data_IF_904147533534
#
_entry.id   IF_904147533534
#
_cell.length_a   1.000
_cell.length_b   1.000
_cell.length_c   1.000
_cell.angle_alpha   90.00
_cell.angle_beta   90.00
_cell.angle_gamma   90.00
#
_symmetry.space_group_name_H-M   'P 1'
#
loop_
_entity.id
_entity.type
_entity.pdbx_description
1 polymer ?
#
# COMPACT_ATOMS: atom_id res chain seq x y z
N UNK A 1 10.92 -46.06 20.25
CA UNK A 1 13.03 -45.54 20.01
C UNK A 1 12.41 -43.84 19.54
N UNK A 2 13.24 -43.01 19.77
CA UNK A 2 12.95 -41.42 19.93
C UNK A 2 12.09 -40.61 20.52
N UNK A 3 12.25 -40.35 22.03
CA UNK A 3 12.00 -39.64 22.56
C UNK A 3 12.93 -38.44 23.04
N UNK A 4 12.72 -37.40 23.05
CA UNK A 4 13.34 -36.28 23.83
C UNK A 4 14.47 -35.28 22.27
N UNK A 5 13.63 -34.66 22.18
CA UNK A 5 14.78 -32.56 22.79
C UNK A 5 13.68 -32.02 23.19
N UNK A 6 13.47 -31.71 24.10
CA UNK A 6 13.34 -30.22 24.82
C UNK A 6 14.21 -29.04 24.54
N UNK A 7 13.96 -28.01 24.22
CA UNK A 7 14.06 -26.86 25.58
C UNK A 7 13.19 -25.94 24.95
N UNK A 8 12.47 -24.71 25.03
CA UNK A 8 12.19 -23.23 25.13
C UNK A 8 13.11 -22.70 25.15
N UNK A 9 13.63 -21.66 24.04
CA UNK A 9 14.44 -20.55 23.85
C UNK A 9 13.45 -19.26 24.49
N UNK A 10 13.23 -19.25 25.38
CA UNK A 10 12.71 -17.96 26.54
C UNK A 10 13.43 -16.77 26.13
N UNK A 11 12.44 -15.75 25.98
CA UNK A 11 13.00 -14.39 26.46
C UNK A 11 14.15 -13.79 26.00
N UNK A 12 14.78 -13.08 25.08
CA UNK A 12 15.79 -12.04 24.59
C UNK A 12 14.62 -10.57 23.42
N UNK A 13 15.44 -9.53 24.31
CA UNK A 13 14.70 -8.54 24.09
C UNK A 13 13.39 -7.71 24.16
N UNK A 14 13.00 -7.42 25.71
CA UNK A 14 12.75 -6.28 26.42
C UNK A 14 13.47 -5.26 26.66
N UNK A 15 13.80 -4.38 25.68
CA UNK A 15 14.89 -3.09 26.28
C UNK A 15 14.84 -2.07 25.10
N UNK A 16 15.08 -0.53 25.30
CA UNK A 16 15.79 0.31 24.80
C UNK A 16 14.47 0.98 23.48
N UNK A 17 14.61 2.12 23.85
CA UNK A 17 14.60 3.47 24.42
C UNK A 17 14.01 4.85 24.43
N UNK A 18 13.23 5.09 25.23
CA UNK A 18 12.80 6.50 25.63
C UNK A 18 13.29 7.73 24.55
N UNK A 19 12.41 8.42 23.85
CA UNK A 19 12.75 9.06 23.01
C UNK A 19 11.71 10.66 22.96
N UNK A 20 11.92 11.52 23.92
CA UNK A 20 10.94 12.54 23.80
C UNK A 20 10.01 12.71 23.69
N UNK A 21 9.28 12.74 25.27
CA UNK A 21 7.79 14.15 25.82
C UNK A 21 8.68 15.41 25.84
N UNK A 22 7.68 16.43 24.74
CA UNK A 22 8.22 17.96 25.19
C UNK A 22 6.97 17.92 26.44
N UNK A 23 7.90 18.14 27.62
CA UNK A 23 6.82 18.90 28.26
C UNK A 23 6.82 20.42 28.24
N UNK A 24 5.71 21.32 28.45
CA UNK A 24 5.94 22.98 28.24
C UNK A 24 5.74 23.08 29.91
N UNK A 25 6.50 24.24 30.24
CA UNK A 25 6.14 24.61 31.32
C UNK A 25 5.10 25.08 31.31
N UNK A 26 4.28 25.79 32.86
CA UNK A 26 3.52 26.62 33.17
C UNK A 26 4.23 27.46 34.38
N UNK A 27 5.00 28.57 33.39
CA UNK A 27 5.19 29.67 34.27
C UNK A 27 4.20 31.15 33.94
N UNK A 28 3.73 31.81 35.26
CA UNK A 28 3.22 32.96 35.68
C UNK A 28 3.01 33.99 34.66
N UNK A 29 1.74 35.11 35.03
CA UNK A 29 1.42 35.80 35.47
C UNK A 29 0.13 36.35 35.43
N UNK A 30 -0.93 36.18 36.43
CA UNK A 30 -1.50 37.06 36.98
C UNK A 30 -2.18 38.74 36.39
N UNK A 31 -3.30 38.41 35.55
CA UNK A 31 -4.24 40.03 35.56
C UNK A 31 -5.55 39.74 36.37
N UNK A 32 -6.23 40.20 37.25
CA UNK A 32 -7.53 39.76 37.22
C UNK A 32 -8.68 40.56 37.01
N UNK A 33 -9.77 40.12 36.22
CA UNK A 33 -10.96 40.94 35.84
C UNK A 33 -12.47 39.90 36.59
N UNK A 34 -12.83 40.09 37.50
CA UNK A 34 -14.16 40.00 37.84
C UNK A 34 -15.48 40.30 36.77
N UNK A 35 -16.12 39.30 35.94
CA UNK A 35 -17.18 39.25 35.79
C UNK A 35 -17.99 38.42 34.75
N UNK A 36 -18.67 37.70 35.87
CA UNK A 36 -20.19 36.70 35.94
C UNK A 36 -20.24 35.40 35.54
N UNK A 37 -20.88 34.94 35.82
CA UNK A 37 -21.15 33.01 35.59
C UNK A 37 -22.01 33.07 34.64
N UNK A 38 -22.09 33.16 33.41
CA UNK A 38 -22.90 32.47 32.53
C UNK A 38 -22.54 31.52 31.44
N UNK A 39 -23.24 30.36 31.23
CA UNK A 39 -22.78 30.02 29.79
C UNK A 39 -21.63 29.29 29.96
N UNK A 40 -22.16 27.59 30.05
CA UNK A 40 -21.01 26.60 29.96
C UNK A 40 -21.11 26.21 28.19
N UNK A 41 -20.08 26.50 27.48
CA UNK A 41 -20.30 25.92 25.89
C UNK A 41 -19.87 24.45 25.87
N UNK A 42 -21.09 23.07 26.22
CA UNK A 42 -20.80 22.02 25.81
C UNK A 42 -19.90 22.25 24.18
N UNK A 43 -18.99 21.89 25.03
CA UNK A 43 -17.76 21.54 23.46
C UNK A 43 -17.84 20.26 22.73
N UNK A 44 -18.92 20.22 21.58
CA UNK A 44 -19.51 19.15 20.68
C UNK A 44 -17.44 18.46 20.77
N UNK A 45 -17.21 17.54 21.01
CA UNK A 45 -16.29 16.80 19.99
C UNK A 45 -17.12 16.70 18.78
N UNK A 46 -16.23 17.57 17.78
CA UNK A 46 -16.67 17.17 16.62
C UNK A 46 -15.78 15.86 15.99
N UNK A 47 -16.18 14.85 16.34
CA UNK A 47 -15.95 13.51 15.67
C UNK A 47 -15.46 13.62 14.15
N UNK A 48 -14.59 14.07 13.63
CA UNK A 48 -14.25 14.26 12.16
C UNK A 48 -14.68 13.03 11.95
N UNK A 49 -15.49 12.50 11.02
CA UNK A 49 -15.46 10.98 10.39
C UNK A 49 -15.06 11.46 9.13
N UNK A 50 -13.22 11.01 8.84
CA UNK A 50 -12.74 11.07 7.54
C UNK A 50 -13.50 10.02 7.06
N UNK A 51 -14.34 10.81 5.50
CA UNK A 51 -14.61 10.02 5.16
C UNK A 51 -13.62 8.77 4.04
N UNK A 52 -13.71 7.88 4.06
CA UNK A 52 -13.08 6.85 3.63
C UNK A 52 -13.07 7.07 2.11
N UNK A 53 -11.53 7.89 1.45
CA UNK A 53 -12.02 8.23 -0.46
C UNK A 53 -11.58 6.80 -0.92
N UNK A 54 -12.62 6.17 -1.58
CA UNK A 54 -12.34 5.19 -2.27
C UNK A 54 -11.27 5.33 -3.40
N UNK A 55 -10.70 4.60 -4.30
CA UNK A 55 -10.36 4.59 -5.62
C UNK A 55 -11.26 3.86 -7.20
N UNK A 56 -12.07 5.19 -7.48
CA UNK A 56 -12.65 4.68 -8.37
C UNK A 56 -12.22 4.21 -9.55
N UNK A 57 -11.95 2.75 -9.48
CA UNK A 57 -11.48 1.94 -10.66
C UNK A 57 -12.49 1.75 -11.70
N UNK A 58 -13.59 2.37 -12.06
CA UNK A 58 -14.68 2.18 -12.86
C UNK A 58 -14.74 3.54 -13.69
N UNK A 59 -15.05 4.40 -13.20
CA UNK A 59 -15.34 6.16 -13.56
C UNK A 59 -13.54 6.61 -13.58
N UNK A 60 -12.20 6.26 -13.25
CA UNK A 60 -11.19 7.56 -13.42
C UNK A 60 -10.85 8.51 -14.95
N UNK A 61 -10.61 9.40 -14.91
CA UNK A 61 -9.74 9.61 -15.81
C UNK A 61 -8.68 8.55 -16.56
N UNK A 62 -8.53 8.29 -15.97
CA UNK A 62 -7.28 7.06 -16.53
C UNK A 62 -8.12 5.95 -17.27
N UNK A 63 -9.83 5.57 -17.43
CA UNK A 63 -10.57 4.30 -18.04
C UNK A 63 -10.59 3.52 -16.89
N UNK A 64 -11.24 2.54 -17.05
CA UNK A 64 -12.23 1.28 -16.40
C UNK A 64 -10.42 0.63 -16.02
N UNK A 65 -10.03 0.19 -14.77
CA UNK A 65 -8.58 -0.14 -14.72
C UNK A 65 -8.73 -1.85 -14.67
N UNK A 66 -10.19 -2.40 -14.91
CA UNK A 66 -10.25 -3.56 -15.71
C UNK A 66 -9.94 -3.92 -16.83
N UNK A 67 -9.46 -3.11 -17.79
CA UNK A 67 -8.98 -2.85 -19.11
C UNK A 67 -7.46 -3.01 -19.11
N UNK A 68 -6.90 -3.04 -18.04
CA UNK A 68 -5.42 -3.42 -17.80
C UNK A 68 -5.34 -4.92 -17.55
N UNK A 69 -6.28 -5.71 -17.29
CA UNK A 69 -6.37 -7.17 -16.83
C UNK A 69 -6.13 -8.06 -17.59
N UNK A 70 -4.98 -8.77 -18.17
CA UNK A 70 -5.21 -10.00 -19.56
C UNK A 70 -6.04 -10.53 -19.05
N UNK A 71 -7.48 -10.71 -19.61
CA UNK A 71 -8.88 -11.19 -19.63
C UNK A 71 -8.63 -12.63 -20.90
N UNK A 72 -8.15 -13.80 -20.34
CA UNK A 72 -8.06 -14.97 -21.45
C UNK A 72 -9.42 -15.33 -20.98
N UNK A 73 -10.33 -14.81 -21.47
CA UNK A 73 -12.18 -14.98 -21.48
C UNK A 73 -12.40 -14.71 -19.74
N UNK A 74 -11.72 -14.74 -18.81
CA UNK A 74 -11.92 -14.89 -17.49
C UNK A 74 -12.33 -13.10 -17.20
N UNK A 75 -13.35 -12.98 -16.39
CA UNK A 75 -13.80 -11.64 -16.05
C UNK A 75 -13.16 -11.06 -14.79
N UNK A 76 -13.12 -9.79 -14.03
CA UNK A 76 -12.45 -9.62 -12.92
C UNK A 76 -13.31 -9.14 -12.33
N UNK A 77 -13.36 -10.01 -10.92
CA UNK A 77 -14.91 -9.66 -9.77
C UNK A 77 -14.48 -8.62 -9.07
N UNK A 78 -15.66 -8.04 -8.16
CA UNK A 78 -15.31 -7.00 -7.64
C UNK A 78 -15.68 -7.38 -6.05
N UNK A 79 -15.06 -6.90 -5.12
CA UNK A 79 -16.03 -7.55 -3.87
C UNK A 79 -15.89 -5.90 -2.87
N UNK A 80 -16.55 -6.18 -1.81
CA UNK A 80 -16.72 -4.61 -0.72
C UNK A 80 -15.54 -5.10 0.06
N UNK A 81 -14.77 -4.07 0.58
CA UNK A 81 -13.69 -4.18 1.23
C UNK A 81 -13.71 -2.69 1.68
N UNK A 82 -13.98 -2.61 3.16
CA UNK A 82 -13.85 -1.51 3.82
C UNK A 82 -14.64 -0.28 3.34
N UNK A 83 -16.08 -0.61 2.73
CA UNK A 83 -17.03 0.29 1.82
C UNK A 83 -16.26 0.62 0.59
N UNK A 84 -15.24 0.04 0.36
CA UNK A 84 -14.98 -0.03 -1.32
C UNK A 84 -14.92 -1.03 -2.02
N UNK A 85 -15.56 -0.84 -3.45
CA UNK A 85 -15.55 -1.63 -4.44
C UNK A 85 -14.36 -2.42 -5.08
N UNK A 86 -13.62 -2.94 -4.87
CA UNK A 86 -12.39 -3.41 -5.16
C UNK A 86 -12.26 -4.48 -6.16
N UNK A 87 -11.40 -4.51 -7.12
CA UNK A 87 -11.46 -5.34 -8.35
C UNK A 87 -10.39 -6.75 -7.39
N UNK A 88 -10.61 -7.79 -8.09
CA UNK A 88 -10.08 -9.09 -7.27
C UNK A 88 -10.38 -10.12 -8.47
N UNK A 89 -9.20 -10.66 -8.67
CA UNK A 89 -9.09 -11.80 -9.60
C UNK A 89 -9.94 -13.17 -9.54
N UNK A 90 -10.67 -13.73 -10.55
CA UNK A 90 -11.31 -15.06 -9.87
C UNK A 90 -10.38 -15.91 -9.46
N UNK A 91 -11.31 -16.88 -8.80
CA UNK A 91 -10.70 -18.45 -8.46
C UNK A 91 -9.43 -18.07 -7.68
N UNK A 92 -9.32 -17.26 -6.65
CA UNK A 92 -8.15 -16.69 -5.87
C UNK A 92 -6.74 -16.55 -6.72
N UNK A 93 -6.52 -16.22 -7.87
CA UNK A 93 -5.98 -16.25 -8.56
C UNK A 93 -4.76 -14.56 -7.84
N UNK A 94 -3.67 -15.28 -8.50
CA UNK A 94 -2.94 -14.09 -7.46
C UNK A 94 -2.25 -12.73 -8.51
N UNK A 95 -2.84 -11.51 -8.86
CA UNK A 95 -2.36 -10.97 -9.61
C UNK A 95 -0.95 -10.41 -9.52
N UNK A 96 -0.30 -9.92 -10.80
CA UNK A 96 0.69 -9.48 -10.96
C UNK A 96 0.85 -8.12 -11.84
N UNK A 97 1.58 -7.13 -11.71
CA UNK A 97 1.69 -5.98 -12.70
C UNK A 97 3.05 -6.06 -13.37
N UNK A 98 2.74 -5.43 -14.78
CA UNK A 98 4.05 -5.31 -15.82
C UNK A 98 3.98 -4.08 -16.32
N UNK A 99 4.90 -3.51 -16.18
CA UNK A 99 5.25 -2.15 -17.04
C UNK A 99 6.61 -2.07 -17.71
N UNK A 100 6.59 -1.16 -18.54
CA UNK A 100 7.78 -1.21 -19.07
C UNK A 100 8.61 -0.08 -18.08
N UNK A 101 10.11 -0.47 -18.27
CA UNK A 101 11.00 0.73 -17.52
C UNK A 101 11.55 1.67 -17.94
N UNK A 102 11.27 1.76 -19.20
CA UNK A 102 11.54 3.50 -19.57
C UNK A 102 10.65 4.41 -19.42
N UNK A 103 9.46 3.82 -18.74
CA UNK A 103 8.41 4.96 -18.44
C UNK A 103 8.23 4.70 -17.28
N UNK A 104 8.67 4.11 -16.11
CA UNK A 104 9.03 4.25 -14.30
C UNK A 104 10.12 5.01 -13.96
N UNK A 105 9.96 5.30 -13.03
CA UNK A 105 10.81 6.05 -11.85
C UNK A 105 11.97 4.96 -10.90
N UNK A 106 11.60 3.69 -11.35
CA UNK A 106 12.69 2.65 -10.92
C UNK A 106 14.07 2.19 -11.67
N UNK A 107 14.73 2.43 -11.66
CA UNK A 107 15.94 2.54 -12.27
C UNK A 107 16.35 1.66 -13.35
N UNK A 108 17.07 1.80 -14.12
CA UNK A 108 17.33 0.93 -15.46
C UNK A 108 18.40 -0.27 -14.96
N UNK A 109 18.00 -1.49 -14.91
CA UNK A 109 18.83 -2.38 -14.05
C UNK A 109 19.70 -3.07 -15.09
N UNK A 110 19.58 -2.80 -16.38
CA UNK A 110 20.25 -3.26 -17.60
C UNK A 110 20.56 -2.24 -18.79
N UNK A 111 21.78 -1.24 -18.58
CA UNK A 111 21.79 -0.42 -19.52
C UNK A 111 22.41 -0.95 -21.20
N UNK A 112 21.68 -1.96 -21.25
CA UNK A 112 21.80 -2.62 -22.86
C UNK A 112 20.90 -2.41 -23.37
N UNK A 113 19.81 -2.41 -22.24
CA UNK A 113 18.02 -2.73 -23.08
C UNK A 113 17.38 -1.85 -22.06
N UNK A 114 17.32 -0.62 -22.81
CA UNK A 114 17.05 0.54 -21.82
C UNK A 114 15.58 0.49 -22.03
N UNK A 115 15.08 -0.59 -22.68
CA UNK A 115 13.73 -0.56 -22.67
C UNK A 115 12.85 -2.17 -22.29
N UNK A 116 12.62 -2.83 -21.45
CA UNK A 116 12.20 -4.31 -21.26
C UNK A 116 10.74 -3.95 -20.14
N UNK A 117 9.73 -5.15 -20.35
CA UNK A 117 9.04 -5.84 -19.62
C UNK A 117 9.42 -5.93 -17.86
N UNK A 118 9.05 -4.57 -16.67
CA UNK A 118 9.54 -5.34 -15.53
C UNK A 118 8.17 -6.02 -14.93
N UNK A 119 8.12 -7.08 -14.43
CA UNK A 119 7.15 -8.01 -13.58
C UNK A 119 7.15 -7.53 -11.99
N UNK A 120 6.20 -6.90 -11.38
CA UNK A 120 6.08 -7.26 -10.04
C UNK A 120 5.78 -8.18 -9.54
N UNK A 121 6.28 -8.96 -8.31
CA UNK A 121 6.46 -10.05 -8.21
C UNK A 121 4.99 -10.14 -7.64
N UNK A 122 4.02 -10.98 -7.69
CA UNK A 122 2.93 -11.22 -6.62
C UNK A 122 2.70 -11.21 -5.32
N UNK A 123 1.50 -11.17 -4.93
CA UNK A 123 1.45 -11.73 -3.44
C UNK A 123 2.25 -13.37 -3.53
N UNK A 124 2.51 -13.43 -2.10
CA UNK A 124 2.79 -14.89 -2.01
C UNK A 124 1.33 -15.89 -1.80
N UNK A 125 0.46 -15.37 -1.08
CA UNK A 125 -0.83 -16.04 -0.73
C UNK A 125 -1.65 -15.10 -0.76
N UNK A 126 -2.95 -15.05 -1.06
CA UNK A 126 -4.44 -14.61 -0.83
C UNK A 126 -4.26 -13.85 -0.01
N UNK A 127 -3.88 -14.23 1.29
CA UNK A 127 -3.86 -13.77 2.63
C UNK A 127 -3.74 -11.82 2.54
N UNK A 128 -2.28 -12.15 1.80
CA UNK A 128 -1.84 -11.01 1.54
C UNK A 128 -3.16 -9.66 1.23
N UNK A 129 -3.66 -10.23 0.22
CA UNK A 129 -5.02 -9.61 -0.72
C UNK A 129 -6.37 -9.40 0.09
N UNK A 130 -6.22 -9.68 1.31
CA UNK A 130 -7.18 -9.81 2.42
C UNK A 130 -6.71 -9.17 3.32
N UNK A 131 -5.40 -8.53 3.70
CA UNK A 131 -4.93 -7.68 4.69
C UNK A 131 -5.26 -6.22 3.87
N UNK A 132 -4.84 -6.45 2.49
CA UNK A 132 -4.68 -5.11 1.81
C UNK A 132 -5.06 -4.93 0.85
N UNK A 133 -6.57 -4.76 -0.08
CA UNK A 133 -7.22 -4.54 -1.15
C UNK A 133 -6.26 -4.67 -2.41
N UNK A 134 -6.58 -5.44 -3.34
CA UNK A 134 -5.49 -5.31 -4.83
C UNK A 134 -5.19 -3.61 -5.00
N UNK A 135 -5.87 -2.68 -4.17
CA UNK A 135 -5.67 -1.85 -4.95
C UNK A 135 -4.50 -1.03 -3.84
N UNK A 136 -4.74 -1.11 -2.36
CA UNK A 136 -3.40 -0.90 -1.78
C UNK A 136 -2.06 -1.31 -1.88
N UNK A 137 -2.36 -2.84 -1.80
CA UNK A 137 -1.13 -3.93 -1.71
C UNK A 137 -0.11 -3.11 -3.00
N UNK A 138 -0.97 -2.77 -4.39
CA UNK A 138 0.13 -2.54 -5.34
C UNK A 138 0.36 -0.39 -5.04
N UNK A 139 -0.31 0.19 -4.16
CA UNK A 139 -0.11 1.46 -4.07
C UNK A 139 -0.92 2.28 -5.55
N UNK A 140 -1.84 1.63 -5.37
CA UNK A 140 -2.46 1.60 -6.79
C UNK A 140 -3.11 3.70 -7.04
N UNK A 141 -2.76 4.52 -7.98
CA UNK A 141 -3.74 5.70 -8.65
C UNK A 141 -3.52 5.73 -9.61
N UNK A 142 -4.29 6.89 -10.16
CA UNK A 142 -4.91 7.64 -11.26
C UNK A 142 -4.10 8.13 -11.78
N UNK A 143 -3.10 8.58 -12.15
CA UNK A 143 -1.94 10.05 -12.19
C UNK A 143 -2.04 10.63 -14.11
N UNK A 144 -2.88 11.73 -13.81
CA UNK A 144 -3.15 12.08 -15.31
C UNK A 144 -4.04 11.31 -16.03
N UNK A 145 -3.61 10.04 -17.61
CA UNK A 145 -4.28 9.42 -18.08
C UNK A 145 -4.35 7.98 -18.19
N UNK A 146 -3.04 7.84 -16.82
CA UNK A 146 -2.43 6.76 -16.94
C UNK A 146 -2.53 6.27 -14.97
N UNK A 147 -2.77 4.61 -14.70
CA UNK A 147 -2.77 3.54 -14.05
C UNK A 147 -1.83 3.78 -13.31
N UNK A 148 -0.89 3.96 -12.38
CA UNK A 148 0.49 4.12 -11.78
C UNK A 148 0.06 3.11 -10.56
N UNK A 149 1.71 2.68 -10.44
CA UNK A 149 1.82 1.49 -9.04
C UNK A 149 2.95 2.49 -8.34
N UNK A 150 2.84 2.13 -6.94
CA UNK A 150 4.06 2.90 -5.75
C UNK A 150 4.26 1.62 -5.04
N UNK A 151 3.68 0.91 -4.89
CA UNK A 151 3.84 -0.26 -4.15
C UNK A 151 4.67 -1.64 -4.62
N UNK A 152 5.97 -1.82 -3.96
CA UNK A 152 6.57 -3.25 -4.61
C UNK A 152 6.96 -4.14 -3.20
N UNK A 153 5.90 -5.20 -2.83
CA UNK A 153 6.41 -5.75 -1.23
C UNK A 153 7.04 -6.52 -1.53
N UNK A 154 6.96 -7.66 -2.91
CA UNK A 154 7.94 -8.66 -3.11
C UNK A 154 9.17 -8.26 -3.83
N UNK A 155 9.23 -7.67 -4.24
CA UNK A 155 10.02 -6.40 -4.69
C UNK A 155 8.98 -6.85 -6.72
N UNK A 156 10.12 -6.63 -7.64
CA UNK A 156 10.66 -6.64 -9.30
C UNK A 156 11.27 -7.66 -9.72
N UNK A 157 10.48 -8.41 -10.71
CA UNK A 157 12.08 -9.21 -11.64
C UNK A 157 12.22 -8.43 -13.11
N UNK A 158 13.10 -8.92 -13.40
CA UNK A 158 12.94 -8.61 -15.25
C UNK A 158 12.46 -10.25 -15.79
N UNK A 159 12.54 -10.53 -17.08
CA UNK A 159 12.28 -11.55 -17.97
C UNK A 159 13.82 -12.41 -18.18
N UNK A 160 15.01 -11.50 -17.84
CA UNK A 160 16.18 -11.93 -18.49
C UNK A 160 17.02 -12.56 -17.45
N UNK A 161 17.26 -11.86 -15.60
CA UNK A 161 17.53 -12.81 -14.90
C UNK A 161 16.83 -13.48 -13.64
N UNK A 162 15.50 -13.48 -13.83
CA UNK A 162 14.31 -14.10 -13.06
C UNK A 162 15.29 -13.40 -11.05
N UNK A 163 15.96 -12.32 -10.99
CA UNK A 163 16.26 -11.55 -9.78
C UNK A 163 15.55 -11.20 -9.68
N UNK A 164 14.90 -11.29 -7.89
CA UNK A 164 14.41 -10.33 -7.28
C UNK A 164 15.25 -8.88 -6.71
N UNK A 165 14.61 -8.13 -7.43
CA UNK A 165 15.27 -6.30 -6.48
C UNK A 165 14.17 -5.19 -6.41
N UNK A 166 14.23 -4.95 -5.35
CA UNK A 166 13.88 -3.98 -4.51
C UNK A 166 12.70 -4.46 -3.06
N UNK A 167 13.05 -5.84 -2.88
CA UNK A 167 12.87 -6.76 -1.74
C UNK A 167 12.87 -5.95 -0.33
N UNK A 168 13.92 -5.25 -0.51
CA UNK A 168 14.29 -4.50 0.47
C UNK A 168 13.46 -3.04 0.58
N UNK A 169 12.90 -2.46 0.06
CA UNK A 169 11.68 -1.24 -0.15
C UNK A 169 12.33 -0.67 -0.70
N UNK A 170 13.75 -0.70 -1.29
CA UNK A 170 14.21 0.60 -2.56
C UNK A 170 13.77 1.28 -3.45
N UNK A 171 12.56 0.42 -3.86
CA UNK A 171 11.71 0.99 -5.31
C UNK A 171 10.38 1.33 -4.62
N UNK A 172 9.96 1.02 -3.22
CA UNK A 172 8.78 1.65 -2.82
C UNK A 172 8.81 3.16 -3.45
N UNK A 173 7.76 4.00 -3.30
CA UNK A 173 7.24 5.57 -3.36
C UNK A 173 7.53 5.95 -4.96
N UNK A 174 8.79 4.89 -5.55
CA UNK A 174 8.70 4.88 -7.23
C UNK A 174 7.53 5.02 -7.91
N UNK A 175 7.47 5.59 -8.45
CA UNK A 175 6.17 5.10 -9.39
C UNK A 175 6.60 4.74 -10.86
N UNK A 176 5.49 3.69 -11.40
CA UNK A 176 5.46 3.01 -12.71
C UNK A 176 3.92 3.36 -13.36
N UNK A 177 4.12 3.30 -14.33
CA UNK A 177 2.65 3.31 -14.99
C UNK A 177 2.09 1.98 -15.32
N UNK A 178 1.39 1.23 -15.52
CA UNK A 178 0.83 -0.48 -15.67
C UNK A 178 0.29 -0.34 -16.95
N UNK A 179 1.38 -0.88 -18.01
CA UNK A 179 0.53 -1.40 -18.80
C UNK A 179 -0.09 -2.40 -18.92
N UNK A 180 0.10 -3.37 -18.08
CA UNK A 180 -0.72 -4.29 -18.07
C UNK A 180 -0.75 -5.46 -16.84
N UNK A 181 -1.83 -6.26 -16.32
CA UNK A 181 -2.64 -7.22 -15.21
C UNK A 181 -2.09 -8.32 -15.41
N UNK A 182 -1.17 -9.51 -15.09
CA UNK A 182 -1.83 -11.04 -15.23
C UNK A 182 -1.99 -11.40 -13.73
N UNK A 183 -2.37 -13.07 -13.87
CA UNK A 183 -2.16 -14.04 -13.12
C UNK A 183 -1.69 -15.40 -13.52
#
# INVERSE_FOLDING_TARGET
>A
MSILTLFPILTYFIKSAEGCMRMVPPDDAYISTTMSPEEMPTTMAMESTTEKVCLDTKNSPCGKLENKFILNGVKVEYVERNGCTVPRCPNMLLPSVFFVNSKSEIPIIDPLKPSFTIRVLPPLKYAELEASSFTEYYGLSCEGSAWTISNYPHGTTTPTNGVAAGRDGSTDGKKSPIDFIGW
#
